data_IF_093633624795
#
_entry.id   IF_093633624795
#
_cell.length_a   1.000
_cell.length_b   1.000
_cell.length_c   1.000
_cell.angle_alpha   90.00
_cell.angle_beta   90.00
_cell.angle_gamma   90.00
#
_symmetry.space_group_name_H-M   'P 1'
#
loop_
_entity.id
_entity.type
_entity.pdbx_description
1 polymer ?
#
# COMPACT_ATOMS: atom_id res chain seq x y z
N UNK A 1 20.30 -34.10 -19.24
CA UNK A 1 20.61 -32.84 -20.62
C UNK A 1 18.64 -31.63 -20.06
N UNK A 2 18.07 -32.76 -20.18
CA UNK A 2 16.58 -31.73 -19.92
C UNK A 2 16.64 -31.19 -18.89
N UNK A 3 17.09 -31.13 -17.29
CA UNK A 3 17.17 -30.27 -16.14
C UNK A 3 17.52 -29.15 -16.16
N UNK A 4 18.40 -28.76 -17.37
CA UNK A 4 19.25 -27.42 -16.93
C UNK A 4 18.04 -26.56 -18.25
N UNK A 5 17.98 -27.65 -19.42
CA UNK A 5 16.94 -26.50 -20.22
C UNK A 5 15.14 -25.99 -18.97
N UNK A 6 14.91 -26.83 -18.31
CA UNK A 6 13.93 -26.20 -17.81
C UNK A 6 13.88 -24.95 -16.51
N UNK A 7 15.17 -25.15 -16.10
CA UNK A 7 15.54 -24.09 -15.22
C UNK A 7 15.78 -22.47 -15.91
N UNK A 8 16.10 -22.94 -17.05
CA UNK A 8 16.44 -21.46 -17.56
C UNK A 8 14.96 -20.93 -18.18
N UNK A 9 14.26 -21.77 -18.52
CA UNK A 9 12.73 -21.25 -19.12
C UNK A 9 12.04 -20.44 -17.68
N UNK A 10 12.26 -21.35 -16.21
CA UNK A 10 11.53 -20.94 -15.86
C UNK A 10 12.12 -19.51 -15.49
N UNK A 11 13.51 -19.02 -15.48
CA UNK A 11 14.12 -18.14 -14.75
C UNK A 11 13.64 -16.89 -15.60
N UNK A 12 14.10 -17.09 -17.32
CA UNK A 12 13.28 -16.29 -18.07
C UNK A 12 12.15 -15.86 -17.97
N UNK A 13 11.08 -17.13 -17.68
CA UNK A 13 10.01 -16.54 -17.36
C UNK A 13 9.63 -15.29 -16.13
N UNK A 14 10.17 -16.17 -15.32
CA UNK A 14 10.25 -15.08 -13.88
C UNK A 14 10.75 -13.82 -14.19
N UNK A 15 11.59 -13.47 -14.82
CA UNK A 15 12.22 -12.39 -15.12
C UNK A 15 11.01 -11.89 -16.00
N UNK A 16 10.39 -12.24 -17.11
CA UNK A 16 9.70 -11.38 -18.03
C UNK A 16 8.21 -10.73 -16.92
N UNK A 17 7.92 -12.10 -15.67
CA UNK A 17 7.10 -11.47 -15.44
C UNK A 17 7.00 -10.33 -14.22
N UNK A 18 8.15 -10.40 -13.90
CA UNK A 18 8.59 -9.35 -12.75
C UNK A 18 8.92 -7.88 -13.87
N UNK A 19 9.83 -8.12 -14.96
CA UNK A 19 9.45 -6.62 -15.50
C UNK A 19 8.04 -6.13 -15.84
N UNK A 20 7.18 -7.40 -16.33
CA UNK A 20 5.93 -6.85 -16.70
C UNK A 20 5.22 -5.94 -15.78
N UNK A 21 5.33 -6.82 -14.36
CA UNK A 21 4.67 -6.46 -13.18
C UNK A 21 5.11 -5.07 -12.59
N UNK A 22 6.22 -4.91 -13.05
CA UNK A 22 7.26 -3.59 -12.71
C UNK A 22 6.53 -2.41 -13.45
N UNK A 23 6.60 -2.41 -14.65
CA UNK A 23 5.80 -1.41 -15.46
C UNK A 23 4.53 -0.97 -15.44
N UNK A 24 3.29 -2.14 -14.98
CA UNK A 24 2.39 -2.10 -14.94
C UNK A 24 2.15 -1.21 -13.31
N UNK A 25 2.83 -1.48 -12.34
CA UNK A 25 3.01 -0.87 -10.51
C UNK A 25 3.25 0.69 -11.05
N UNK A 26 4.47 1.29 -11.81
CA UNK A 26 4.59 2.07 -12.44
C UNK A 26 4.01 3.09 -12.95
N UNK A 27 2.90 2.73 -14.05
CA UNK A 27 2.48 3.05 -14.98
C UNK A 27 0.69 3.89 -14.26
N UNK A 28 0.71 2.47 -12.98
CA UNK A 28 -0.76 2.36 -12.08
C UNK A 28 -0.26 3.97 -10.66
N UNK A 29 1.00 3.64 -10.55
CA UNK A 29 1.46 5.16 -9.27
C UNK A 29 1.58 6.48 -10.55
N UNK A 30 2.18 5.90 -11.24
CA UNK A 30 2.23 7.63 -12.23
C UNK A 30 0.71 8.48 -12.56
N UNK A 31 -0.24 7.34 -12.98
CA UNK A 31 -1.35 7.65 -13.08
C UNK A 31 -2.53 8.02 -12.00
N UNK A 32 -2.28 7.39 -10.90
CA UNK A 32 -2.93 7.92 -9.39
C UNK A 32 -2.32 9.49 -8.86
N UNK A 33 -0.85 9.59 -9.09
CA UNK A 33 0.03 10.36 -8.87
C UNK A 33 -1.07 11.87 -9.78
N UNK A 34 -0.34 11.67 -11.34
CA UNK A 34 -1.48 12.79 -11.67
C UNK A 34 -2.97 13.24 -11.62
N UNK A 35 -3.87 12.02 -11.11
CA UNK A 35 -5.15 12.08 -10.90
C UNK A 35 -4.92 12.86 -9.62
N UNK A 36 -4.42 12.94 -8.63
CA UNK A 36 -4.06 13.73 -6.91
C UNK A 36 -3.64 14.64 -7.58
N UNK A 37 -2.96 15.00 -8.29
CA UNK A 37 -2.08 16.80 -8.71
C UNK A 37 -3.48 17.25 -9.66
N UNK A 38 -3.72 16.53 -9.52
CA UNK A 38 -5.18 17.37 -11.18
C UNK A 38 -6.32 17.95 -10.11
N UNK A 39 -6.79 16.72 -9.09
CA UNK A 39 -7.66 16.80 -8.01
C UNK A 39 -7.45 17.96 -6.77
N UNK A 40 -6.35 17.95 -6.74
CA UNK A 40 -5.53 18.94 -5.13
C UNK A 40 -4.92 19.78 -6.04
N UNK A 41 -5.09 20.30 -7.02
CA UNK A 41 -3.97 21.26 -7.53
C UNK A 41 -4.42 22.58 -6.44
N UNK A 42 -3.37 23.22 -5.77
CA UNK A 42 -3.38 24.15 -4.66
C UNK A 42 -4.00 24.10 -3.79
N UNK A 43 -4.09 22.79 -3.39
CA UNK A 43 -4.62 22.18 -1.98
C UNK A 43 -3.85 21.34 -1.50
N UNK A 44 -2.62 22.08 -1.16
CA UNK A 44 -1.72 20.90 -0.74
C UNK A 44 -2.08 19.97 0.97
N UNK A 45 -2.53 21.11 1.12
CA UNK A 45 -2.69 20.18 2.83
C UNK A 45 -3.65 18.81 2.77
N UNK A 46 -5.10 19.29 2.06
CA UNK A 46 -6.08 17.95 2.04
C UNK A 46 -5.30 16.95 1.07
N UNK A 47 -4.17 17.25 -0.08
CA UNK A 47 -3.85 16.54 -0.76
C UNK A 47 -2.74 15.37 0.17
N UNK A 48 -2.01 16.14 0.75
CA UNK A 48 -0.99 15.64 2.06
C UNK A 48 -2.32 14.73 2.94
N UNK A 49 -3.11 14.98 3.28
CA UNK A 49 -3.87 14.00 4.11
C UNK A 49 -4.51 12.85 3.88
N UNK A 50 -5.02 12.99 2.16
CA UNK A 50 -5.85 12.26 1.83
C UNK A 50 -4.62 11.16 1.43
N UNK A 51 -3.39 11.13 1.25
CA UNK A 51 -2.73 10.47 1.06
C UNK A 51 -1.84 9.54 2.19
N UNK A 52 -2.14 10.59 2.82
CA UNK A 52 -1.66 9.95 4.56
C UNK A 52 -2.43 8.91 5.29
N UNK A 53 -3.92 9.36 5.06
CA UNK A 53 -5.11 8.34 5.00
C UNK A 53 -5.20 6.70 4.15
N UNK A 54 -4.19 6.47 2.66
CA UNK A 54 -4.36 5.85 1.96
C UNK A 54 -3.32 4.84 2.26
N UNK A 55 -1.80 5.38 3.19
CA UNK A 55 -0.34 5.51 3.19
C UNK A 55 -0.60 4.55 4.19
N UNK A 56 -1.35 4.13 5.36
CA UNK A 56 -1.85 3.38 6.07
C UNK A 56 -2.12 1.89 6.08
N UNK A 57 -3.29 2.14 4.80
CA UNK A 57 -3.27 0.86 4.41
C UNK A 57 -2.84 -0.48 4.35
N UNK A 58 -1.61 -0.60 3.37
CA UNK A 58 -0.76 -1.76 3.54
C UNK A 58 -0.44 -2.16 4.39
N UNK A 59 0.15 -1.05 5.45
CA UNK A 59 0.72 -1.10 6.81
C UNK A 59 -0.41 -2.42 7.54
N UNK A 60 -1.92 -1.99 7.61
CA UNK A 60 -2.89 -2.74 8.50
C UNK A 60 -3.17 -3.69 7.65
N UNK A 61 -3.07 -3.98 6.32
CA UNK A 61 -3.42 -4.86 5.60
C UNK A 61 -2.77 -6.58 5.90
N UNK A 62 -1.37 -5.63 5.76
CA UNK A 62 -0.17 -6.83 6.31
C UNK A 62 -0.47 -7.72 7.54
N UNK A 63 -0.70 -6.38 8.70
CA UNK A 63 -0.99 -6.66 9.92
C UNK A 63 -1.90 -7.53 10.03
N UNK A 64 -2.98 -7.40 9.34
CA UNK A 64 -3.95 -8.48 9.07
C UNK A 64 -3.84 -9.44 8.97
N UNK A 65 -3.38 -9.79 7.83
CA UNK A 65 -2.58 -10.94 7.19
C UNK A 65 -1.85 -11.83 7.89
N UNK A 66 -1.00 -11.14 8.90
CA UNK A 66 -0.17 -11.90 9.25
C UNK A 66 -0.91 -12.36 11.14
N UNK A 67 -1.73 -11.23 10.82
CA UNK A 67 -2.77 -12.03 12.38
C UNK A 67 -3.34 -13.34 11.64
N UNK A 68 -4.47 -12.91 10.73
CA UNK A 68 -5.32 -14.31 10.23
C UNK A 68 -4.24 -15.50 9.94
N UNK A 69 -2.89 -15.61 9.66
CA UNK A 69 -1.81 -16.83 9.76
C UNK A 69 -1.52 -17.40 10.72
N UNK A 70 -1.02 -16.41 11.86
CA UNK A 70 -1.35 -16.71 13.07
C UNK A 70 -2.10 -17.64 13.92
N UNK A 71 -3.80 -16.84 13.58
CA UNK A 71 -4.65 -18.01 14.03
C UNK A 71 -5.08 -19.44 13.24
N UNK A 72 -4.68 -19.10 11.84
CA UNK A 72 -4.28 -20.80 11.86
C UNK A 72 -3.03 -21.63 11.80
N UNK A 73 -2.65 -20.91 12.61
CA UNK A 73 -0.93 -21.99 12.88
C UNK A 73 0.04 -21.61 12.69
N UNK A 74 0.35 -20.57 11.40
CA UNK A 74 1.14 -21.07 10.33
C UNK A 74 1.92 -19.59 10.65
N UNK A 75 2.40 -19.83 11.76
CA UNK A 75 4.14 -18.48 12.17
C UNK A 75 5.40 -18.90 11.45
N UNK A 76 6.26 -17.65 10.71
CA UNK A 76 7.19 -17.76 10.59
C UNK A 76 7.86 -17.57 11.19
N UNK A 77 9.48 -17.80 11.36
CA UNK A 77 10.07 -17.53 12.40
C UNK A 77 10.38 -15.66 12.67
N UNK A 78 9.83 -14.94 11.26
CA UNK A 78 10.20 -13.52 11.60
C UNK A 78 8.90 -12.79 11.87
N UNK A 79 7.94 -13.61 12.21
CA UNK A 79 6.14 -13.42 12.38
C UNK A 79 6.21 -11.74 13.24
N UNK A 80 7.05 -11.76 14.78
CA UNK A 80 6.73 -10.73 15.22
C UNK A 80 7.59 -9.40 15.26
N UNK A 81 8.46 -9.86 13.99
CA UNK A 81 9.42 -8.64 13.70
C UNK A 81 8.69 -7.99 12.56
N UNK A 82 7.74 -8.39 11.57
CA UNK A 82 7.42 -8.28 10.67
C UNK A 82 5.76 -7.25 11.38
N UNK A 83 5.18 -8.01 12.01
CA UNK A 83 3.93 -7.46 12.64
C UNK A 83 4.52 -5.83 13.29
N UNK A 84 5.88 -6.11 13.87
CA UNK A 84 6.15 -4.64 14.74
C UNK A 84 6.92 -3.59 14.00
N UNK A 85 7.27 -4.19 12.79
CA UNK A 85 7.57 -3.25 11.84
C UNK A 85 6.76 -2.46 11.09
N UNK A 86 5.53 -2.88 10.31
CA UNK A 86 4.16 -2.79 9.67
C UNK A 86 3.81 -1.86 11.14
N UNK A 87 3.86 -2.20 11.96
CA UNK A 87 2.76 -1.20 13.10
C UNK A 87 3.44 -0.10 13.30
N UNK A 88 5.15 0.00 13.27
CA UNK A 88 5.53 1.09 13.55
C UNK A 88 5.48 2.25 12.10
N UNK A 89 5.45 1.64 11.26
CA UNK A 89 5.28 2.12 9.74
C UNK A 89 3.55 2.94 10.08
N UNK A 90 2.93 2.11 10.51
CA UNK A 90 1.38 2.61 10.42
C UNK A 90 1.04 3.93 11.31
N UNK A 91 1.95 3.81 12.78
CA UNK A 91 2.27 4.86 13.55
C UNK A 91 2.66 6.23 13.15
N UNK A 92 3.46 5.74 12.26
CA UNK A 92 4.23 7.15 11.85
C UNK A 92 3.54 7.97 10.96
N UNK A 93 2.84 6.82 9.81
CA UNK A 93 2.20 7.38 8.92
C UNK A 93 0.98 8.44 9.49
N UNK A 94 0.29 7.71 10.53
CA UNK A 94 -0.46 8.24 11.69
C UNK A 94 -0.25 9.80 12.33
N UNK A 95 1.32 9.67 12.54
CA UNK A 95 1.45 11.23 13.35
C UNK A 95 1.76 12.19 12.11
N UNK A 96 1.90 12.13 10.36
CA UNK A 96 1.95 12.86 10.01
C UNK A 96 0.28 13.03 9.41
N UNK A 97 -0.44 12.42 9.71
CA UNK A 97 -1.98 12.26 9.35
C UNK A 97 -2.45 13.63 10.77
N UNK A 98 -1.98 13.13 11.86
CA UNK A 98 -2.70 14.34 12.77
C UNK A 98 -1.82 15.84 11.93
N UNK A 99 -0.53 15.93 12.28
CA UNK A 99 0.07 16.86 11.54
C UNK A 99 -0.95 18.03 10.86
N UNK A 100 -1.17 17.08 9.66
CA UNK A 100 -2.12 17.82 8.17
C UNK A 100 -3.20 17.56 8.82
N UNK A 101 -4.14 17.13 10.37
CA UNK A 101 -5.31 17.54 10.52
C UNK A 101 -4.97 19.18 11.19
N UNK A 102 -3.86 19.18 11.68
CA UNK A 102 -3.83 20.42 12.55
C UNK A 102 -3.73 21.38 11.51
N UNK A 103 -3.29 21.84 10.03
CA UNK A 103 -3.68 22.37 9.14
C UNK A 103 -4.52 22.16 7.91
N UNK A 104 -5.78 21.60 8.96
CA UNK A 104 -6.93 21.60 8.15
C UNK A 104 -6.99 20.78 6.84
N UNK A 105 -6.67 19.65 6.88
CA UNK A 105 -6.27 19.21 5.31
C UNK A 105 -7.39 18.02 5.49
N UNK A 106 -7.93 18.10 6.76
CA UNK A 106 -9.28 17.22 6.49
C UNK A 106 -10.51 18.37 6.67
N UNK A 107 -10.93 19.23 6.12
CA UNK A 107 -11.55 20.14 6.21
C UNK A 107 -13.29 20.12 5.27
N UNK A 108 -12.51 19.57 4.06
CA UNK A 108 -13.57 19.36 3.00
C UNK A 108 -14.70 18.00 3.39
N UNK A 109 -15.79 17.64 3.61
CA UNK A 109 -16.12 16.91 3.18
C UNK A 109 -16.09 15.83 2.14
N UNK A 110 -16.43 16.43 1.02
CA UNK A 110 -15.65 15.48 -0.39
C UNK A 110 -14.08 15.09 0.27
N UNK A 111 -13.40 15.03 0.37
CA UNK A 111 -11.97 15.08 0.49
C UNK A 111 -12.04 13.77 1.48
N UNK A 112 -13.19 13.80 2.85
CA UNK A 112 -12.84 12.46 3.82
C UNK A 112 -13.72 11.59 3.13
N UNK A 113 -14.71 11.74 2.24
CA UNK A 113 -15.55 10.73 2.05
C UNK A 113 -14.74 10.35 0.92
N UNK A 114 -13.95 10.96 0.25
CA UNK A 114 -13.20 10.08 -0.93
C UNK A 114 -12.30 9.75 -0.42
N UNK A 115 -11.54 10.37 0.51
CA UNK A 115 -10.15 9.46 1.68
C UNK A 115 -10.75 7.61 1.84
N UNK A 116 -11.80 7.82 2.79
CA UNK A 116 -12.54 6.76 3.23
C UNK A 116 -12.81 5.58 2.30
N UNK A 117 -13.31 5.85 1.06
CA UNK A 117 -13.46 4.78 -0.01
C UNK A 117 -12.57 3.99 -0.25
N UNK A 118 -11.60 4.95 -0.92
CA UNK A 118 -10.14 5.04 -1.25
C UNK A 118 -9.25 4.33 -0.33
N UNK A 119 -9.29 4.09 0.74
CA UNK A 119 -8.62 3.77 1.63
C UNK A 119 -9.09 1.82 1.83
N UNK A 120 -10.59 1.77 1.79
CA UNK A 120 -11.49 0.79 2.19
C UNK A 120 -10.83 0.08 0.97
N UNK A 121 -11.27 0.32 -0.45
CA UNK A 121 -11.01 -0.73 -1.25
C UNK A 121 -9.55 -1.20 -1.55
N UNK A 122 -8.86 -0.28 -1.23
CA UNK A 122 -7.20 -0.37 -1.18
C UNK A 122 -7.01 -1.30 0.02
N UNK A 123 -7.12 -0.90 0.84
CA UNK A 123 -6.97 -2.05 1.83
C UNK A 123 -7.46 -4.06 1.72
N UNK A 124 -8.86 -4.11 0.78
CA UNK A 124 -9.13 -5.07 0.28
C UNK A 124 -7.95 -5.59 -0.57
N UNK A 125 -8.08 -5.04 -1.81
CA UNK A 125 -6.97 -5.07 -2.50
C UNK A 125 -5.64 -6.03 -1.70
N UNK A 126 -5.05 -5.01 -0.98
CA UNK A 126 -3.73 -5.54 -0.44
C UNK A 126 -4.02 -6.83 0.50
N UNK A 127 -4.79 -6.97 1.11
CA UNK A 127 -5.12 -8.13 1.50
C UNK A 127 -5.49 -9.10 0.79
N UNK A 128 -5.90 -9.23 -0.70
CA UNK A 128 -6.28 -10.28 -1.60
C UNK A 128 -4.96 -10.54 -1.84
N UNK A 129 -4.07 -9.33 -2.47
CA UNK A 129 -2.76 -9.30 -3.38
C UNK A 129 -1.71 -9.80 -2.12
#
# INVERSE_FOLDING_TARGET
MYFVWNSWYRNLFVHILCLGMKQFNTWVLDTTITIIDFLYRGRDFQRFWVLEVIARAPYFSFISVLHFRESLGLRGEDHIYLMKEHFYQALNETEHLEEMELREGNKYWVDRFFAKHLVLLYYWIMVAY
#
